data_IF_512009387552
#
_entry.id   IF_512009387552
#
_cell.length_a   1.000
_cell.length_b   1.000
_cell.length_c   1.000
_cell.angle_alpha   90.00
_cell.angle_beta   90.00
_cell.angle_gamma   90.00
#
_symmetry.space_group_name_H-M   'P 1'
#
loop_
_entity.id
_entity.type
_entity.pdbx_description
1 polymer ?
#
# COMPACT_ATOMS: atom_id res chain seq x y z
N UNK A 1 23.32 -44.61 5.27
CA UNK A 1 22.56 -44.12 4.10
C UNK A 1 22.49 -42.91 4.61
N UNK A 2 22.79 -41.79 3.61
CA UNK A 2 22.94 -40.46 3.96
C UNK A 2 21.37 -39.88 3.58
N UNK A 3 21.43 -38.79 3.90
CA UNK A 3 19.75 -37.69 3.38
C UNK A 3 19.41 -37.66 2.20
N UNK A 4 20.07 -38.26 0.87
CA UNK A 4 20.01 -37.77 -0.38
C UNK A 4 20.01 -36.79 -0.66
N UNK A 5 20.77 -35.84 -0.18
CA UNK A 5 20.56 -34.33 -0.24
C UNK A 5 21.73 -34.18 -2.17
N UNK A 6 20.61 -33.07 -2.35
CA UNK A 6 21.71 -32.43 -3.70
C UNK A 6 23.11 -31.55 -3.66
N UNK A 7 23.53 -31.24 -4.50
CA UNK A 7 24.56 -30.26 -4.27
C UNK A 7 24.17 -29.12 -3.67
N UNK A 8 23.45 -28.34 -4.14
CA UNK A 8 22.19 -27.39 -3.90
C UNK A 8 22.00 -27.71 -2.16
N UNK A 9 21.23 -28.34 -1.58
CA UNK A 9 21.06 -28.41 -0.55
C UNK A 9 21.86 -28.17 0.89
N UNK A 10 23.10 -28.86 0.22
CA UNK A 10 24.25 -28.55 0.94
C UNK A 10 25.00 -27.04 0.61
N UNK A 11 25.39 -26.77 -0.18
CA UNK A 11 25.78 -25.54 -0.99
C UNK A 11 24.64 -24.29 0.01
N UNK A 12 23.29 -24.65 0.33
CA UNK A 12 21.99 -23.75 1.01
C UNK A 12 22.22 -23.95 2.42
N UNK A 13 22.10 -25.03 2.69
CA UNK A 13 22.60 -25.33 4.22
C UNK A 13 24.04 -24.90 4.70
N UNK A 14 25.17 -24.71 3.97
CA UNK A 14 26.37 -24.01 4.57
C UNK A 14 26.44 -22.69 3.93
N UNK A 15 25.21 -21.85 3.75
CA UNK A 15 25.57 -20.27 3.38
C UNK A 15 26.35 -19.78 2.75
N UNK A 16 27.10 -20.98 1.16
CA UNK A 16 27.90 -20.54 0.18
C UNK A 16 27.25 -19.67 -1.19
N UNK A 17 26.37 -18.30 -1.05
CA UNK A 17 25.77 -18.30 -2.01
C UNK A 17 26.21 -17.64 -3.42
N UNK A 18 27.75 -17.97 -3.55
CA UNK A 18 28.71 -17.75 -4.98
C UNK A 18 27.94 -19.63 -5.61
N UNK A 19 28.41 -20.27 -5.08
CA UNK A 19 27.68 -22.12 -4.93
C UNK A 19 26.53 -21.60 -5.71
N UNK A 20 25.71 -21.31 -4.83
CA UNK A 20 24.06 -21.69 -4.91
C UNK A 20 24.08 -20.91 -6.61
N UNK A 21 24.50 -19.89 -6.70
CA UNK A 21 24.04 -18.99 -7.50
C UNK A 21 24.32 -19.67 -8.88
N UNK A 22 25.56 -19.97 -8.26
CA UNK A 22 26.36 -20.81 -9.85
C UNK A 22 25.66 -22.22 -10.29
N UNK A 23 25.17 -22.94 -8.88
CA UNK A 23 24.50 -23.86 -9.24
C UNK A 23 23.14 -24.33 -9.82
N UNK A 24 22.75 -22.66 -9.61
CA UNK A 24 20.84 -22.22 -10.02
C UNK A 24 21.33 -21.70 -11.28
N UNK A 25 22.03 -21.03 -11.97
CA UNK A 25 22.60 -20.85 -13.30
C UNK A 25 22.68 -21.85 -14.17
N UNK A 26 23.59 -23.17 -13.65
CA UNK A 26 23.66 -23.99 -14.08
C UNK A 26 22.70 -25.61 -14.00
N UNK A 27 21.48 -24.87 -13.65
CA UNK A 27 19.98 -26.07 -14.11
C UNK A 27 20.35 -26.54 -12.87
N UNK A 28 20.56 -26.16 -11.65
CA UNK A 28 20.36 -26.75 -10.50
C UNK A 28 19.07 -26.64 -9.77
N UNK A 29 17.78 -28.16 -9.32
CA UNK A 29 17.05 -28.07 -9.72
C UNK A 29 16.26 -27.42 -7.79
N UNK A 30 15.81 -26.02 -7.66
CA UNK A 30 15.54 -25.33 -6.14
C UNK A 30 14.39 -26.23 -5.76
N UNK A 31 13.55 -27.23 -6.43
CA UNK A 31 12.58 -28.35 -5.51
C UNK A 31 13.09 -29.28 -5.64
N UNK A 32 14.06 -29.93 -5.40
CA UNK A 32 14.84 -30.74 -5.18
C UNK A 32 14.16 -31.50 -3.84
N UNK A 33 13.90 -32.37 -3.46
CA UNK A 33 13.83 -33.23 -2.27
C UNK A 33 14.73 -34.25 -1.74
N UNK A 34 14.83 -34.26 -0.58
CA UNK A 34 16.18 -35.30 0.03
C UNK A 34 15.16 -35.88 0.51
N UNK A 35 15.93 -37.16 1.36
CA UNK A 35 14.74 -38.28 2.09
C UNK A 35 13.69 -37.94 2.78
N UNK A 36 13.91 -36.81 3.61
CA UNK A 36 13.29 -35.84 4.53
C UNK A 36 12.04 -35.26 3.35
N UNK A 37 12.33 -34.95 2.62
CA UNK A 37 11.50 -34.23 1.03
C UNK A 37 11.32 -32.45 1.81
N UNK A 38 13.10 -32.65 2.76
CA UNK A 38 13.11 -31.40 2.67
C UNK A 38 13.44 -30.52 1.18
N UNK A 39 13.66 -28.92 0.71
CA UNK A 39 13.99 -28.45 -0.44
C UNK A 39 15.37 -27.75 0.30
N UNK A 40 16.06 -27.17 -0.51
CA UNK A 40 17.15 -26.28 -0.50
C UNK A 40 16.95 -25.09 0.45
N UNK A 41 15.48 -24.28 0.77
CA UNK A 41 15.54 -23.23 1.10
C UNK A 41 15.09 -23.66 2.52
N UNK A 42 14.50 -24.89 2.76
CA UNK A 42 14.78 -25.46 4.56
C UNK A 42 15.66 -25.44 4.86
N UNK A 43 16.81 -25.80 4.58
CA UNK A 43 18.22 -25.95 5.11
C UNK A 43 18.76 -24.51 5.55
N UNK A 44 18.99 -23.61 4.30
CA UNK A 44 19.11 -22.20 4.32
C UNK A 44 18.63 -21.65 5.78
N UNK A 45 17.65 -22.05 5.96
CA UNK A 45 15.92 -21.55 6.72
C UNK A 45 16.76 -21.82 8.00
N UNK A 46 16.84 -23.05 8.39
CA UNK A 46 17.31 -23.28 9.77
C UNK A 46 18.65 -23.08 9.96
N UNK A 47 19.92 -22.60 9.33
CA UNK A 47 20.70 -21.65 9.48
C UNK A 47 21.18 -20.62 9.46
N UNK A 48 19.79 -19.86 9.07
CA UNK A 48 20.05 -18.47 9.04
C UNK A 48 20.25 -17.48 8.25
N UNK A 49 20.66 -18.20 7.10
CA UNK A 49 21.26 -17.57 5.47
C UNK A 49 20.41 -16.86 4.71
N UNK A 50 20.46 -15.74 5.31
CA UNK A 50 18.94 -14.78 4.70
C UNK A 50 19.00 -14.45 2.87
N UNK A 51 20.57 -14.24 2.54
CA UNK A 51 21.08 -13.92 1.65
C UNK A 51 20.98 -14.60 0.87
N UNK A 52 20.61 -16.45 0.86
CA UNK A 52 21.01 -17.43 -0.12
C UNK A 52 19.32 -17.80 -0.02
N UNK A 53 18.73 -17.77 0.91
CA UNK A 53 17.19 -17.67 1.30
C UNK A 53 16.64 -16.56 0.53
N UNK A 54 17.04 -15.72 -0.10
CA UNK A 54 16.34 -14.31 -0.53
C UNK A 54 16.64 -14.82 -2.34
N UNK A 55 18.42 -15.56 -2.84
CA UNK A 55 18.03 -16.10 -3.72
C UNK A 55 17.70 -17.19 -4.26
N UNK A 56 17.11 -17.85 -3.08
CA UNK A 56 16.20 -19.34 -3.31
C UNK A 56 14.74 -18.92 -4.10
N UNK A 57 14.43 -17.95 -3.50
CA UNK A 57 12.99 -17.39 -3.54
C UNK A 57 13.04 -16.94 -4.46
N UNK A 58 13.85 -15.79 -5.40
CA UNK A 58 14.49 -15.45 -6.46
C UNK A 58 14.17 -16.37 -7.70
N UNK A 59 14.75 -17.64 -7.75
CA UNK A 59 14.69 -18.85 -8.44
C UNK A 59 13.14 -19.39 -7.85
N UNK A 60 12.06 -19.21 -7.45
CA UNK A 60 10.90 -19.94 -7.17
C UNK A 60 11.28 -21.20 -6.30
N UNK A 61 11.54 -21.16 -5.45
CA UNK A 61 11.94 -22.05 -4.42
C UNK A 61 10.65 -21.48 -3.66
N UNK A 62 9.74 -22.26 -3.24
CA UNK A 62 8.30 -22.07 -2.68
C UNK A 62 8.89 -21.90 -1.17
N UNK A 63 8.34 -21.04 -0.47
CA UNK A 63 8.54 -20.52 0.64
C UNK A 63 7.43 -21.51 1.32
N UNK A 64 6.23 -22.16 1.00
CA UNK A 64 5.28 -22.82 2.11
C UNK A 64 5.92 -24.52 1.21
N UNK A 65 6.97 -24.44 1.23
CA UNK A 65 6.89 -26.36 1.01
C UNK A 65 6.95 -27.05 2.16
N UNK A 66 6.40 -28.33 2.15
CA UNK A 66 6.30 -28.91 2.95
C UNK A 66 7.32 -30.55 3.08
N UNK A 67 7.89 -30.36 4.10
CA UNK A 67 8.93 -31.76 4.14
C UNK A 67 7.61 -33.29 4.40
N UNK A 68 8.55 -34.30 5.03
CA UNK A 68 7.32 -35.26 5.24
C UNK A 68 6.27 -35.20 6.89
N UNK A 69 6.56 -34.04 7.57
CA UNK A 69 5.99 -34.00 8.41
C UNK A 69 4.97 -32.74 8.40
N UNK A 70 5.35 -32.01 7.41
CA UNK A 70 4.46 -30.50 6.86
C UNK A 70 5.49 -29.48 7.39
N UNK A 71 6.32 -29.73 7.77
CA UNK A 71 7.03 -28.57 7.64
C UNK A 71 7.35 -27.49 6.97
N UNK A 72 7.23 -26.17 6.99
CA UNK A 72 7.97 -25.25 5.82
C UNK A 72 9.13 -24.53 6.76
N UNK A 73 9.66 -24.13 5.26
CA UNK A 73 10.56 -23.11 5.95
C UNK A 73 10.87 -22.08 6.66
N UNK A 74 9.46 -21.70 6.99
CA UNK A 74 8.74 -20.80 8.25
C UNK A 74 8.81 -21.45 9.37
N UNK A 75 8.38 -22.45 9.51
CA UNK A 75 8.59 -23.82 10.68
C UNK A 75 10.06 -23.39 11.40
N UNK A 76 10.87 -23.82 10.29
CA UNK A 76 12.82 -24.28 10.15
C UNK A 76 13.18 -22.75 10.84
N UNK A 77 12.79 -21.76 10.37
CA UNK A 77 12.88 -20.12 10.61
C UNK A 77 12.77 -20.10 11.66
N UNK A 78 11.99 -19.90 12.31
CA UNK A 78 11.13 -19.64 13.59
C UNK A 78 11.16 -20.70 14.68
N UNK A 79 11.61 -21.84 14.64
CA UNK A 79 11.99 -22.66 15.76
C UNK A 79 13.48 -22.42 16.27
N UNK A 80 14.39 -22.01 15.31
CA UNK A 80 15.95 -21.53 14.91
C UNK A 80 15.99 -20.11 15.06
N UNK A 81 15.14 -19.36 15.86
CA UNK A 81 14.84 -18.20 16.38
C UNK A 81 15.74 -17.30 14.73
N UNK A 82 15.47 -17.14 13.49
CA UNK A 82 16.39 -16.44 12.44
C UNK A 82 14.95 -15.93 12.19
N UNK A 83 15.18 -14.39 12.81
CA UNK A 83 14.35 -13.01 12.60
C UNK A 83 14.81 -12.90 11.24
N UNK A 84 15.94 -12.56 10.70
CA UNK A 84 15.98 -12.10 9.20
C UNK A 84 15.21 -12.86 8.20
N UNK A 85 15.61 -14.06 8.63
CA UNK A 85 15.40 -15.24 7.23
C UNK A 85 13.57 -15.32 7.87
N UNK A 86 12.75 -15.44 8.76
CA UNK A 86 11.40 -15.29 9.26
C UNK A 86 10.86 -14.05 8.36
N UNK A 87 11.53 -12.59 7.86
CA UNK A 87 10.65 -11.56 7.20
C UNK A 87 11.21 -11.64 5.82
N UNK A 88 12.32 -12.23 5.70
CA UNK A 88 12.45 -12.24 3.74
C UNK A 88 11.50 -13.43 3.54
N UNK A 89 11.19 -14.50 4.65
CA UNK A 89 9.56 -15.53 4.14
C UNK A 89 8.68 -14.63 4.16
N UNK A 90 8.48 -14.18 5.05
CA UNK A 90 6.62 -13.38 4.77
C UNK A 90 6.74 -12.47 3.90
N UNK A 91 8.12 -11.27 3.36
CA UNK A 91 7.65 -11.17 2.61
C UNK A 91 7.75 -11.27 1.13
N UNK A 92 8.52 -12.95 1.12
CA UNK A 92 7.62 -13.77 -0.40
C UNK A 92 6.54 -14.76 0.10
N UNK A 93 5.85 -13.97 0.50
CA UNK A 93 4.20 -14.77 0.91
C UNK A 93 4.32 -16.39 1.45
N UNK A 94 5.46 -16.48 2.46
CA UNK A 94 5.52 -17.24 3.40
C UNK A 94 4.20 -17.43 4.94
N UNK A 95 3.37 -18.73 4.43
CA UNK A 95 1.99 -19.01 5.26
C UNK A 95 1.99 -19.10 6.34
N UNK A 96 1.98 -17.98 7.42
CA UNK A 96 2.79 -18.30 8.87
C UNK A 96 1.09 -19.30 9.76
N UNK A 97 -0.05 -19.62 8.65
CA UNK A 97 -1.09 -20.51 9.51
C UNK A 97 -0.80 -21.62 9.33
N UNK A 98 -0.16 -22.27 8.32
CA UNK A 98 0.13 -23.60 7.60
C UNK A 98 0.71 -24.08 9.08
N UNK A 99 0.12 -25.84 9.42
CA UNK A 99 -0.07 -26.78 10.32
C UNK A 99 1.06 -27.64 10.24
N UNK A 100 1.54 -28.08 10.90
CA UNK A 100 2.54 -29.56 10.17
C UNK A 100 2.08 -30.59 10.96
N UNK A 101 1.90 -31.80 11.16
CA UNK A 101 1.60 -32.93 11.12
C UNK A 101 1.34 -33.48 12.67
N UNK A 102 1.54 -32.36 13.68
CA UNK A 102 1.01 -32.48 14.95
C UNK A 102 0.31 -31.35 15.47
N UNK A 103 -0.32 -30.47 14.28
CA UNK A 103 -1.19 -29.35 14.24
C UNK A 103 -0.37 -28.23 14.24
N UNK A 104 0.59 -28.05 14.99
CA UNK A 104 1.08 -26.84 15.00
C UNK A 104 1.96 -25.86 14.25
N UNK A 105 1.53 -24.59 14.41
CA UNK A 105 1.80 -23.29 13.30
C UNK A 105 3.73 -23.26 13.34
N UNK A 106 4.01 -22.56 12.90
CA UNK A 106 5.62 -22.05 12.68
C UNK A 106 5.08 -20.90 14.07
N UNK A 107 3.92 -19.93 14.48
CA UNK A 107 4.26 -19.48 15.44
C UNK A 107 4.29 -19.98 16.70
N UNK A 108 3.46 -21.59 16.72
CA UNK A 108 3.72 -22.50 17.72
C UNK A 108 4.78 -22.42 18.52
N UNK A 109 5.74 -22.89 17.33
CA UNK A 109 7.27 -24.22 17.86
C UNK A 109 7.92 -22.76 17.60
N UNK A 110 7.43 -21.24 17.68
CA UNK A 110 8.81 -20.36 17.22
C UNK A 110 8.88 -20.21 18.59
N UNK A 111 10.81 -19.77 18.47
CA UNK A 111 11.74 -19.14 19.45
C UNK A 111 11.12 -17.43 19.86
N UNK A 112 11.32 -17.00 21.24
CA UNK A 112 10.25 -15.94 21.49
C UNK A 112 10.33 -14.92 20.68
N UNK A 113 11.90 -14.65 20.38
CA UNK A 113 12.28 -13.41 19.99
C UNK A 113 11.65 -13.69 17.99
N UNK A 114 11.69 -14.55 18.00
CA UNK A 114 10.96 -14.72 16.10
C UNK A 114 9.05 -14.99 16.64
N UNK A 115 8.83 -15.40 17.42
CA UNK A 115 7.55 -14.86 17.98
C UNK A 115 6.71 -13.62 17.68
N UNK A 116 7.78 -12.66 18.06
CA UNK A 116 7.21 -11.34 17.66
C UNK A 116 7.72 -11.01 16.51
N UNK A 117 8.22 -11.85 15.72
CA UNK A 117 7.97 -11.30 14.10
C UNK A 117 6.72 -11.57 13.57
N UNK A 118 6.25 -13.03 14.12
CA UNK A 118 5.36 -13.81 13.54
C UNK A 118 3.82 -13.30 13.77
N UNK A 119 4.25 -11.87 14.81
CA UNK A 119 2.68 -11.49 15.38
C UNK A 119 2.44 -9.96 15.07
N UNK A 120 3.61 -9.86 14.00
CA UNK A 120 3.88 -8.41 13.37
C UNK A 120 4.36 -7.94 14.53
N UNK A 121 4.97 -8.04 16.00
CA UNK A 121 5.22 -7.00 16.91
C UNK A 121 6.65 -6.31 16.53
N UNK A 122 7.20 -7.03 16.32
CA UNK A 122 9.03 -7.06 16.03
C UNK A 122 9.24 -5.74 15.55
N UNK A 123 9.98 -5.09 16.98
CA UNK A 123 10.50 -3.25 16.45
C UNK A 123 9.11 -2.44 15.93
N UNK A 124 8.20 -2.77 16.25
CA UNK A 124 6.91 -1.85 15.26
C UNK A 124 7.51 -0.49 15.78
N UNK A 125 7.98 0.08 16.75
CA UNK A 125 8.28 1.36 16.89
C UNK A 125 9.56 1.96 15.84
N UNK A 126 10.62 0.84 15.59
CA UNK A 126 11.61 1.46 15.19
C UNK A 126 10.96 1.40 13.65
N UNK A 127 10.12 0.22 13.12
CA UNK A 127 9.25 0.03 11.69
C UNK A 127 8.42 1.94 11.57
N UNK A 128 7.72 2.39 12.37
CA UNK A 128 6.95 3.43 12.63
C UNK A 128 7.85 4.81 12.23
N UNK A 129 8.75 4.73 13.06
CA UNK A 129 10.00 5.75 12.67
C UNK A 129 10.86 5.73 11.44
N UNK A 130 10.62 4.59 10.72
CA UNK A 130 11.33 4.68 9.46
C UNK A 130 10.78 5.09 8.24
N UNK A 131 9.34 4.81 8.44
CA UNK A 131 8.00 5.17 8.06
C UNK A 131 8.50 6.99 7.61
N UNK A 132 8.33 7.49 9.05
CA UNK A 132 8.11 9.04 9.13
C UNK A 132 9.53 9.33 8.87
N UNK A 133 10.59 9.12 8.88
CA UNK A 133 11.86 9.37 8.62
C UNK A 133 12.30 9.45 6.83
N UNK A 134 11.39 8.58 6.65
CA UNK A 134 11.97 7.91 5.22
C UNK A 134 13.52 7.30 4.98
N UNK A 135 13.40 6.40 6.04
CA UNK A 135 14.47 4.96 5.74
C UNK A 135 14.04 4.07 5.40
N UNK A 136 14.42 4.37 3.99
CA UNK A 136 13.72 2.84 3.36
C UNK A 136 14.55 1.46 3.16
N UNK A 137 16.05 2.01 3.69
CA UNK A 137 16.62 0.45 4.17
C UNK A 137 16.24 -0.55 5.74
N UNK A 138 15.86 0.59 6.38
CA UNK A 138 15.48 0.20 7.46
C UNK A 138 13.96 -0.26 7.56
N UNK A 139 12.94 0.51 6.89
CA UNK A 139 11.61 0.08 6.63
C UNK A 139 12.03 -1.45 6.05
N UNK A 140 12.32 -1.52 5.01
CA UNK A 140 12.27 -2.94 4.84
C UNK A 140 12.86 -4.22 4.98
N UNK A 141 14.01 -3.58 5.93
CA UNK A 141 14.74 -4.27 6.82
C UNK A 141 13.57 -5.20 7.43
N UNK A 142 12.38 -4.50 7.70
CA UNK A 142 11.32 -4.51 9.35
C UNK A 142 9.94 -5.39 8.53
N UNK A 143 9.87 -4.90 7.74
CA UNK A 143 8.61 -4.97 6.80
C UNK A 143 7.91 -5.97 6.40
N UNK A 144 6.52 -6.28 7.11
CA UNK A 144 6.29 -7.64 6.94
C UNK A 144 4.72 -7.51 6.30
N UNK A 145 4.01 -8.49 5.70
CA UNK A 145 2.55 -8.08 5.74
C UNK A 145 1.59 -8.08 7.58
N UNK A 146 2.39 -8.78 8.09
CA UNK A 146 2.01 -9.13 9.70
C UNK A 146 1.95 -7.51 10.07
N UNK A 147 3.02 -6.49 10.07
CA UNK A 147 3.03 -5.26 10.15
C UNK A 147 2.92 -3.85 9.59
N UNK A 148 2.51 -3.53 8.23
CA UNK A 148 2.74 -3.61 7.43
C UNK A 148 1.73 -2.08 7.52
N UNK A 149 0.31 -2.66 8.25
CA UNK A 149 -1.19 -1.88 8.68
C UNK A 149 -1.07 -1.40 9.93
N UNK A 150 0.28 -2.04 10.78
CA UNK A 150 0.19 -1.73 12.70
C UNK A 150 0.06 -0.10 12.81
N UNK A 151 -0.48 -0.19 14.26
CA UNK A 151 -0.92 0.88 14.90
C UNK A 151 -0.16 1.36 15.83
N UNK A 152 0.95 2.40 15.53
CA UNK A 152 1.30 3.55 17.20
C UNK A 152 0.69 2.94 18.32
N UNK A 153 1.29 2.53 19.36
CA UNK A 153 0.55 2.37 20.61
C UNK A 153 -0.01 3.63 21.29
N UNK A 154 0.37 4.82 20.72
CA UNK A 154 -0.01 6.16 21.95
C UNK A 154 -0.51 6.77 20.88
N UNK A 155 -0.64 8.33 21.01
CA UNK A 155 -1.04 9.36 20.39
C UNK A 155 -2.10 9.45 19.55
N UNK A 156 -1.91 9.68 18.45
CA UNK A 156 -2.69 9.29 17.11
C UNK A 156 -3.36 8.03 16.53
N UNK A 157 -2.14 7.01 17.34
CA UNK A 157 -2.29 5.37 16.51
C UNK A 157 -2.47 5.31 14.98
N UNK A 158 -1.23 6.50 14.66
CA UNK A 158 -1.39 6.29 13.12
C UNK A 158 -0.47 4.94 12.68
N UNK A 159 -0.79 4.39 11.57
CA UNK A 159 -0.43 3.44 11.10
C UNK A 159 1.17 3.85 9.87
N UNK A 160 2.48 3.24 9.73
CA UNK A 160 3.06 3.28 8.98
C UNK A 160 2.75 4.21 7.39
N UNK A 161 1.72 4.13 6.70
CA UNK A 161 1.46 4.86 5.39
C UNK A 161 0.57 6.29 6.14
N UNK A 162 -0.20 6.29 6.75
CA UNK A 162 -0.55 7.89 7.77
C UNK A 162 1.21 8.43 7.89
N UNK A 163 2.01 8.29 8.15
CA UNK A 163 3.31 8.39 8.83
C UNK A 163 4.04 9.13 7.54
N UNK A 164 4.48 8.15 6.77
CA UNK A 164 5.17 8.34 5.72
C UNK A 164 4.28 9.75 4.66
N UNK A 165 2.84 8.86 4.46
CA UNK A 165 1.73 10.39 3.93
C UNK A 165 1.94 11.71 4.42
N UNK A 166 2.28 11.93 5.67
CA UNK A 166 2.05 12.94 6.60
C UNK A 166 3.43 13.74 6.38
N UNK A 167 4.92 13.25 6.33
CA UNK A 167 5.61 13.15 6.21
C UNK A 167 6.53 13.94 5.02
N UNK A 168 5.79 13.50 3.16
CA UNK A 168 6.20 13.19 2.14
C UNK A 168 6.98 12.28 1.92
N UNK A 169 7.17 11.15 2.27
CA UNK A 169 8.17 9.99 2.15
C UNK A 169 7.42 9.38 0.93
N UNK A 170 7.47 9.70 -0.12
CA UNK A 170 6.83 9.39 -1.33
C UNK A 170 7.45 8.14 -1.78
N UNK A 171 8.58 8.01 -1.52
CA UNK A 171 9.38 6.41 -1.83
C UNK A 171 8.89 5.35 -0.93
N UNK A 172 8.64 5.63 0.60
CA UNK A 172 8.54 4.98 1.41
C UNK A 172 6.73 4.63 1.07
N UNK A 173 5.94 5.71 0.77
CA UNK A 173 4.48 5.24 0.50
C UNK A 173 4.30 4.17 -0.65
N UNK A 174 5.16 4.51 -1.87
CA UNK A 174 5.42 3.43 -2.94
C UNK A 174 5.41 2.12 -2.20
N UNK A 175 6.38 1.94 -1.16
CA UNK A 175 6.81 0.36 -0.61
C UNK A 175 5.78 0.17 -0.05
N UNK A 176 5.09 0.50 0.73
CA UNK A 176 4.21 -0.02 1.50
C UNK A 176 3.11 0.14 1.01
N UNK A 177 2.25 0.39 0.33
CA UNK A 177 1.44 0.26 -0.53
C UNK A 177 1.60 -0.78 -1.55
N UNK A 178 2.71 -1.38 -2.03
CA UNK A 178 3.53 -2.39 -3.20
C UNK A 178 3.19 -3.55 -1.87
N UNK A 179 3.38 -3.34 -0.82
CA UNK A 179 3.11 -4.41 0.18
C UNK A 179 2.13 -4.84 1.08
N UNK A 180 1.05 -4.10 0.76
CA UNK A 180 -0.74 -4.05 1.01
C UNK A 180 -0.89 -3.38 2.30
N UNK A 181 -0.49 -2.33 2.11
CA UNK A 181 -0.81 -1.02 3.15
C UNK A 181 -2.37 -0.67 2.73
N UNK A 182 -3.31 -0.56 3.75
CA UNK A 182 -4.73 0.03 3.45
C UNK A 182 -4.77 1.37 3.46
N UNK A 183 -4.73 1.82 2.52
CA UNK A 183 -5.72 3.33 1.66
C UNK A 183 -6.46 3.84 2.43
N UNK A 184 -7.01 2.69 3.39
CA UNK A 184 -8.13 3.49 4.34
C UNK A 184 -8.07 3.33 5.48
N UNK A 185 -7.12 2.49 6.20
CA UNK A 185 -6.94 2.71 7.64
C UNK A 185 -6.93 3.56 8.55
N UNK A 186 -7.95 3.60 9.51
CA UNK A 186 -8.21 4.97 10.45
C UNK A 186 -7.17 5.17 11.37
N UNK A 187 -6.74 6.08 11.92
CA UNK A 187 -6.49 6.47 13.07
C UNK A 187 -7.22 7.16 14.51
N UNK A 188 -6.90 7.64 15.19
CA UNK A 188 -7.61 7.85 16.19
C UNK A 188 -8.55 8.61 15.94
N UNK A 189 -8.52 9.36 15.26
CA UNK A 189 -9.58 10.68 15.23
C UNK A 189 -10.39 9.78 13.57
N UNK A 190 -10.42 9.25 13.16
CA UNK A 190 -10.65 8.19 12.00
C UNK A 190 -10.22 9.16 10.90
N UNK A 191 -9.16 9.72 10.85
CA UNK A 191 -8.14 10.58 9.64
C UNK A 191 -7.49 8.75 8.88
N UNK A 192 -7.80 8.96 7.76
CA UNK A 192 -6.98 8.23 6.82
C UNK A 192 -5.81 8.62 5.79
N UNK A 193 -4.88 8.19 5.69
CA UNK A 193 -3.22 8.74 5.58
C UNK A 193 -3.46 9.63 3.93
N UNK A 194 -4.59 9.75 3.33
CA UNK A 194 -5.10 11.05 2.39
C UNK A 194 -5.31 12.17 2.89
N UNK A 195 -6.00 12.28 4.19
CA UNK A 195 -6.22 13.39 5.30
C UNK A 195 -4.69 13.83 5.64
N UNK A 196 -3.60 13.49 5.80
CA UNK A 196 -2.51 14.04 6.37
C UNK A 196 -1.76 14.57 4.95
N UNK A 197 -1.45 13.97 4.16
CA UNK A 197 -0.63 13.92 3.15
C UNK A 197 -1.58 15.81 2.14
N UNK A 198 -3.17 15.81 2.71
CA UNK A 198 -3.85 16.56 1.98
C UNK A 198 -3.62 18.07 2.85
N UNK A 199 -3.79 18.12 4.10
CA UNK A 199 -3.19 19.29 5.16
C UNK A 199 -1.86 19.59 5.08
N UNK A 200 -1.21 18.60 4.84
CA UNK A 200 0.25 19.07 4.94
C UNK A 200 0.37 20.09 3.58
N UNK A 201 0.16 19.72 2.05
CA UNK A 201 0.01 20.39 0.83
C UNK A 201 1.02 18.77 0.15
N UNK A 202 0.82 17.66 0.16
CA UNK A 202 2.29 16.50 -0.44
C UNK A 202 1.38 16.70 -1.51
N UNK A 203 1.25 16.98 -2.81
CA UNK A 203 0.61 16.75 -4.26
C UNK A 203 1.27 15.46 -4.61
N UNK A 204 2.56 14.93 -4.86
CA UNK A 204 2.83 13.53 -5.11
C UNK A 204 2.24 12.25 -4.43
N UNK A 205 2.56 12.77 -3.54
CA UNK A 205 1.71 12.06 -1.92
C UNK A 205 0.06 11.19 -2.36
N UNK A 206 -0.54 12.48 -2.23
CA UNK A 206 -1.91 12.52 -1.98
C UNK A 206 -2.43 12.11 -3.91
N UNK A 207 -1.68 12.56 -4.92
CA UNK A 207 -2.06 11.80 -6.23
C UNK A 207 -1.93 10.07 -6.22
N UNK A 208 -0.72 9.72 -5.67
CA UNK A 208 -0.08 7.84 -5.66
C UNK A 208 -1.69 7.55 -4.58
N UNK A 209 -1.69 7.90 -3.58
CA UNK A 209 -2.51 7.52 -2.52
C UNK A 209 -4.00 7.41 -3.34
N UNK A 210 -4.58 8.68 -3.87
CA UNK A 210 -5.70 8.03 -4.68
C UNK A 210 -6.02 7.58 -5.77
N UNK A 211 -4.65 7.69 -6.61
CA UNK A 211 -4.52 6.19 -7.91
C UNK A 211 -4.46 4.80 -7.37
N UNK A 212 -4.16 4.68 -6.17
CA UNK A 212 -4.32 3.17 -5.46
C UNK A 212 -5.45 3.21 -4.15
N UNK A 213 -6.70 3.94 -5.08
CA UNK A 213 -7.85 4.22 -4.16
C UNK A 213 -9.01 4.47 -3.55
N UNK A 214 -7.64 5.87 -2.50
CA UNK A 214 -8.18 6.49 -1.39
C UNK A 214 -9.36 6.82 -1.72
N UNK A 215 -10.31 7.05 -0.86
CA UNK A 215 -11.85 7.59 -0.87
C UNK A 215 -11.09 9.09 -0.85
N UNK A 216 -11.68 10.25 -1.78
CA UNK A 216 -11.55 11.52 -2.14
C UNK A 216 -12.13 12.24 -1.17
N UNK A 217 -13.44 11.71 -0.37
CA UNK A 217 -14.50 12.22 0.26
C UNK A 217 -14.57 11.42 1.26
N UNK A 218 -13.38 10.80 1.74
CA UNK A 218 -13.10 10.00 3.25
C UNK A 218 -14.09 10.95 4.26
N UNK A 219 -14.07 10.64 5.68
CA UNK A 219 -15.02 11.46 6.49
C UNK A 219 -14.02 10.74 7.62
N UNK A 220 -13.39 11.99 8.57
CA UNK A 220 -12.99 11.19 9.98
C UNK A 220 -14.00 11.58 11.18
N UNK A 221 -14.01 11.74 12.04
CA UNK A 221 -14.70 11.61 13.07
C UNK A 221 -15.99 12.67 13.38
N UNK A 222 -15.09 13.84 12.33
CA UNK A 222 -15.56 15.53 12.42
C UNK A 222 -17.07 15.85 11.16
N UNK A 223 -17.02 14.14 10.43
CA UNK A 223 -16.93 15.06 8.87
C UNK A 223 -15.50 15.77 8.36
N UNK A 224 -14.60 15.93 8.61
CA UNK A 224 -13.76 17.00 7.68
C UNK A 224 -13.61 15.56 6.36
N UNK A 225 -13.47 16.13 5.33
CA UNK A 225 -13.18 15.52 3.72
C UNK A 225 -11.34 15.55 3.66
N UNK A 226 -10.71 15.12 3.17
CA UNK A 226 -9.31 15.71 3.03
C UNK A 226 -9.44 16.83 1.91
N UNK A 227 -10.53 17.39 0.89
CA UNK A 227 -10.56 18.67 0.78
C UNK A 227 -10.74 19.78 1.66
N UNK A 228 -11.50 19.35 2.94
CA UNK A 228 -11.65 19.94 4.04
C UNK A 228 -10.19 20.41 4.48
N UNK A 229 -9.55 19.78 4.97
CA UNK A 229 -8.31 19.30 5.39
C UNK A 229 -7.23 20.61 4.57
N UNK A 230 -7.24 20.29 3.17
CA UNK A 230 -6.69 21.15 1.91
C UNK A 230 -6.87 22.76 2.15
N UNK A 231 -8.30 23.20 2.06
CA UNK A 231 -8.94 24.20 1.75
C UNK A 231 -8.45 25.23 2.88
N UNK A 232 -8.80 24.30 3.84
CA UNK A 232 -8.32 25.36 5.23
C UNK A 232 -7.04 25.56 5.37
N UNK A 233 -5.78 24.91 4.82
CA UNK A 233 -4.54 25.50 4.95
C UNK A 233 -4.02 25.58 3.70
N UNK A 234 -5.32 26.23 2.90
CA UNK A 234 -4.91 27.13 1.63
C UNK A 234 -3.93 26.18 0.39
N UNK A 235 -4.24 25.05 0.49
CA UNK A 235 -3.29 24.01 -0.49
C UNK A 235 -3.95 24.16 -1.54
N UNK A 236 -3.82 25.00 -2.65
CA UNK A 236 -4.21 25.12 -3.88
C UNK A 236 -4.26 24.25 -5.01
N UNK A 237 -3.27 23.75 -4.74
CA UNK A 237 -2.78 22.54 -5.98
C UNK A 237 -3.65 21.29 -5.46
N UNK A 238 -3.44 20.76 -4.14
CA UNK A 238 -3.94 19.75 -3.32
C UNK A 238 -5.52 19.64 -3.70
N UNK A 239 -6.33 20.67 -3.54
CA UNK A 239 -7.60 21.14 -3.57
C UNK A 239 -8.14 20.70 -5.39
N UNK A 240 -7.06 21.70 -6.49
CA UNK A 240 -7.65 21.67 -7.44
C UNK A 240 -7.78 19.59 -8.04
N UNK A 241 -6.67 19.33 -7.54
CA UNK A 241 -6.18 17.62 -7.53
C UNK A 241 -7.21 16.97 -6.94
N UNK A 242 -7.98 17.06 -5.75
CA UNK A 242 -8.66 16.46 -5.26
C UNK A 242 -9.78 16.63 -6.29
N UNK A 243 -10.82 17.43 -6.13
CA UNK A 243 -11.67 18.05 -7.57
C UNK A 243 -11.87 17.55 -8.38
N UNK A 244 -10.49 17.19 -9.17
CA UNK A 244 -10.05 16.10 -10.29
C UNK A 244 -10.10 14.29 -10.28
N UNK A 245 -10.50 14.18 -9.18
CA UNK A 245 -10.80 12.84 -8.90
C UNK A 245 -11.99 12.91 -8.19
N UNK A 246 -13.06 13.82 -8.09
CA UNK A 246 -14.33 13.90 -7.43
C UNK A 246 -14.89 14.27 -6.17
N UNK A 247 -13.70 14.64 -5.61
CA UNK A 247 -14.08 15.53 -4.26
C UNK A 247 -15.21 16.73 -4.70
N UNK A 248 -16.26 16.92 -3.31
CA UNK A 248 -17.16 17.53 -3.29
C UNK A 248 -17.32 18.68 -2.17
N UNK A 249 -16.36 19.91 -2.45
CA UNK A 249 -16.87 20.98 -1.51
C UNK A 249 -17.94 21.70 -0.81
N UNK A 250 -18.91 20.86 -1.70
CA UNK A 250 -20.23 21.06 -0.57
C UNK A 250 -20.72 20.66 0.72
N UNK A 251 -19.93 19.05 0.91
CA UNK A 251 -19.96 18.53 2.05
C UNK A 251 -19.50 18.94 3.31
N UNK A 252 -20.95 18.89 4.27
CA UNK A 252 -20.67 20.01 5.27
C UNK A 252 -19.89 19.14 6.22
N UNK A 253 -19.14 19.51 7.21
CA UNK A 253 -18.63 18.62 8.56
C UNK A 253 -19.93 18.95 9.57
N UNK A 254 -19.31 18.64 10.68
CA UNK A 254 -20.17 18.39 12.63
C UNK A 254 -20.40 19.93 12.26
N UNK A 255 -19.57 21.10 11.70
CA UNK A 255 -19.64 22.28 12.64
C UNK A 255 -20.49 23.02 11.41
N UNK A 256 -21.22 22.45 10.22
CA UNK A 256 -22.14 23.37 9.15
C UNK A 256 -21.35 23.89 8.45
N UNK A 257 -20.13 23.60 8.17
CA UNK A 257 -19.16 24.13 7.77
C UNK A 257 -18.89 23.37 6.21
N UNK A 258 -18.94 23.98 5.36
CA UNK A 258 -18.35 23.34 3.96
C UNK A 258 -16.65 23.77 3.69
N UNK A 259 -16.28 23.36 2.35
CA UNK A 259 -14.95 23.03 2.37
C UNK A 259 -14.67 24.87 1.57
N UNK A 260 -15.67 25.06 1.25
CA UNK A 260 -15.82 26.64 0.50
C UNK A 260 -15.80 27.65 2.15
N UNK A 261 -16.76 27.32 2.36
CA UNK A 261 -16.54 28.24 4.10
C UNK A 261 -15.24 28.33 4.88
N UNK A 262 -14.50 26.84 5.15
CA UNK A 262 -13.35 26.48 5.78
C UNK A 262 -11.71 28.06 5.04
N UNK A 263 -11.99 28.06 3.42
CA UNK A 263 -11.35 28.24 2.55
C UNK A 263 -11.27 29.73 3.25
N UNK A 264 -9.45 30.66 3.48
CA UNK A 264 -9.32 31.45 3.88
C UNK A 264 -9.09 32.46 2.79
N UNK A 265 -8.95 32.03 1.36
CA UNK A 265 -8.74 33.34 0.42
C UNK A 265 -10.25 33.45 0.02
N UNK A 266 -10.58 34.87 -0.92
CA UNK A 266 -11.29 34.51 -2.06
C UNK A 266 -11.55 34.11 -3.03
N UNK A 267 -9.96 33.83 -3.53
CA UNK A 267 -9.56 33.44 -4.53
C UNK A 267 -9.68 31.99 -4.86
N UNK A 268 -9.47 31.24 -3.72
CA UNK A 268 -10.03 29.73 -3.75
C UNK A 268 -10.63 29.32 -3.44
N UNK A 269 -12.26 30.33 -2.90
CA UNK A 269 -13.36 30.44 -2.34
C UNK A 269 -13.85 29.96 -4.21
N UNK A 270 -13.61 30.84 -4.75
CA UNK A 270 -14.33 31.38 -6.39
C UNK A 270 -14.04 30.19 -7.26
N UNK A 271 -12.26 29.45 -7.11
CA UNK A 271 -11.35 28.30 -7.38
C UNK A 271 -12.43 27.11 -7.31
N UNK A 272 -12.81 26.79 -6.06
CA UNK A 272 -13.19 25.90 -6.02
C UNK A 272 -14.80 25.49 -6.11
N UNK A 273 -15.54 26.68 -6.43
CA UNK A 273 -16.52 26.72 -6.82
C UNK A 273 -16.82 26.48 -8.44
N UNK A 274 -15.74 27.29 -9.00
CA UNK A 274 -15.79 27.29 -10.56
C UNK A 274 -15.27 25.43 -10.65
N UNK A 275 -14.37 25.05 -9.93
CA UNK A 275 -13.94 23.79 -10.85
C UNK A 275 -14.67 22.89 -10.33
N UNK A 276 -15.16 22.72 -9.01
CA UNK A 276 -16.23 22.28 -9.04
C UNK A 276 -17.40 21.72 -9.85
N UNK A 277 -17.90 22.91 -10.75
CA UNK A 277 -19.27 22.91 -11.47
C UNK A 277 -18.18 22.05 -12.96
N UNK A 278 -17.09 22.59 -13.04
CA UNK A 278 -16.45 22.44 -14.48
C UNK A 278 -16.14 20.63 -14.60
N UNK A 279 -16.14 20.38 -13.33
CA UNK A 279 -15.87 18.63 -13.31
C UNK A 279 -16.92 17.88 -13.30
N UNK A 280 -18.04 18.62 -12.67
CA UNK A 280 -19.44 18.56 -12.45
C UNK A 280 -20.15 17.86 -13.69
N UNK A 281 -19.26 19.33 -14.74
CA UNK A 281 -20.25 19.29 -16.36
C UNK A 281 -19.31 17.89 -16.52
N UNK A 282 -17.43 18.15 -16.89
CA UNK A 282 -16.73 16.97 -17.07
C UNK A 282 -17.85 15.63 -17.54
N UNK A 283 -18.10 15.47 -15.60
CA UNK A 283 -18.41 14.22 -15.96
C UNK A 283 -19.67 13.51 -16.20
N UNK A 284 -20.89 14.66 -15.98
CA UNK A 284 -22.47 14.42 -16.66
C UNK A 284 -22.26 14.74 -18.01
N UNK A 285 -21.06 15.05 -18.91
CA UNK A 285 -20.89 14.35 -20.46
C UNK A 285 -20.36 13.28 -21.14
N UNK A 286 -19.69 12.94 -19.70
CA UNK A 286 -18.47 11.52 -19.48
C UNK A 286 -20.14 10.14 -19.99
N UNK A 287 -21.11 10.87 -18.71
CA UNK A 287 -22.03 9.93 -18.42
C UNK A 287 -23.48 10.20 -19.65
N UNK A 288 -23.30 10.85 -20.50
CA UNK A 288 -24.06 11.37 -21.50
C UNK A 288 -25.92 11.87 -20.59
N UNK A 289 -25.33 12.52 -18.97
CA UNK A 289 -26.54 13.10 -18.52
C UNK A 289 -27.10 14.17 -18.94
N UNK A 290 -28.13 14.20 -19.58
CA UNK A 290 -28.74 15.43 -19.86
C UNK A 290 -29.36 16.52 -19.24
N UNK A 291 -29.70 15.90 -17.99
CA UNK A 291 -30.16 17.02 -17.41
C UNK A 291 -28.98 17.13 -16.15
N UNK A 292 -28.30 16.54 -15.55
CA UNK A 292 -26.69 17.08 -15.14
C UNK A 292 -26.08 18.25 -16.09
N UNK A 293 -25.58 17.51 -17.47
CA UNK A 293 -25.21 18.94 -18.18
C UNK A 293 -25.92 20.50 -18.29
N UNK A 294 -27.31 19.99 -18.78
CA UNK A 294 -27.72 21.39 -18.22
C UNK A 294 -28.35 22.10 -17.21
N UNK A 295 -28.30 21.08 -15.93
CA UNK A 295 -28.13 21.71 -14.82
C UNK A 295 -26.54 22.65 -14.47
N UNK A 296 -25.20 22.40 -14.76
CA UNK A 296 -24.38 22.77 -14.41
C UNK A 296 -23.63 23.63 -16.13
N UNK A 297 -24.47 23.59 -17.02
CA UNK A 297 -24.00 24.34 -18.04
C UNK A 297 -24.53 25.86 -18.03
N UNK A 298 -23.24 26.96 -18.23
CA UNK A 298 -22.85 28.20 -18.44
C UNK A 298 -21.60 28.67 -19.11
N UNK A 299 -21.96 30.30 -19.76
CA UNK A 299 -20.81 30.40 -20.58
C UNK A 299 -19.43 30.63 -20.05
N UNK A 300 -19.55 30.12 -18.80
CA UNK A 300 -18.21 29.96 -18.17
C UNK A 300 -17.47 28.63 -18.02
N UNK A 301 -18.43 28.03 -18.41
CA UNK A 301 -17.83 26.43 -17.62
C UNK A 301 -18.18 25.75 -18.93
N UNK A 302 -18.61 25.96 -20.13
CA UNK A 302 -18.97 25.44 -21.13
C UNK A 302 -17.57 24.97 -21.82
N UNK A 303 -16.54 25.34 -21.51
CA UNK A 303 -15.17 25.61 -21.96
C UNK A 303 -14.26 25.26 -21.40
N UNK A 304 -14.56 24.70 -19.82
CA UNK A 304 -13.93 24.38 -19.01
C UNK A 304 -12.54 23.18 -19.84
N UNK A 305 -11.65 22.81 -19.38
CA UNK A 305 -10.42 22.30 -19.31
C UNK A 305 -9.87 21.51 -18.61
N UNK A 306 -10.31 19.63 -18.55
CA UNK A 306 -9.58 18.85 -17.29
C UNK A 306 -8.07 19.85 -17.06
N UNK A 307 -7.80 19.93 -15.82
CA UNK A 307 -5.82 20.59 -15.59
C UNK A 307 -5.20 19.75 -16.13
N UNK A 308 -5.22 18.17 -16.19
CA UNK A 308 -4.12 17.39 -16.24
C UNK A 308 -4.37 17.05 -17.76
N UNK A 309 -5.74 16.75 -18.32
CA UNK A 309 -5.98 15.30 -19.26
C UNK A 309 -5.92 16.80 -20.71
N UNK A 310 -7.05 17.78 -20.59
CA UNK A 310 -7.14 19.30 -21.19
C UNK A 310 -8.00 18.79 -21.98
N UNK A 311 -9.00 18.08 -21.14
CA UNK A 311 -10.46 17.34 -22.06
C UNK A 311 -11.52 18.63 -21.58
N UNK A 312 -12.40 18.85 -22.88
CA UNK A 312 -13.71 19.96 -22.60
C UNK A 312 -14.51 18.74 -22.41
N UNK A 313 -15.73 19.18 -21.78
CA UNK A 313 -16.90 18.66 -22.20
C UNK A 313 -17.09 17.90 -23.14
N UNK A 314 -16.88 19.23 -24.20
CA UNK A 314 -17.43 18.47 -25.93
C UNK A 314 -16.11 16.90 -25.92
N UNK A 315 -15.24 17.05 -25.96
CA UNK A 315 -14.00 15.45 -25.79
C UNK A 315 -14.81 14.27 -25.12
N UNK A 316 -15.45 14.82 -23.72
CA UNK A 316 -15.80 14.03 -22.49
C UNK A 316 -17.46 13.49 -23.68
N UNK A 317 -18.06 14.09 -23.77
CA UNK A 317 -19.52 13.75 -24.43
C UNK A 317 -19.35 12.85 -25.54
N UNK A 318 -18.28 13.46 -26.54
CA UNK A 318 -17.86 12.88 -27.54
C UNK A 318 -17.50 11.36 -27.50
N UNK A 319 -16.77 11.01 -26.78
CA UNK A 319 -15.81 9.66 -26.50
C UNK A 319 -16.72 9.18 -25.12
N UNK A 320 -18.32 9.33 -25.04
CA UNK A 320 -19.47 8.70 -24.23
C UNK A 320 -19.71 7.64 -25.36
N UNK A 321 -19.60 6.13 -23.76
CA UNK A 321 -20.23 5.19 -24.59
C UNK A 321 -22.08 5.03 -24.47
N UNK A 322 -22.61 5.77 -23.86
CA UNK A 322 -23.81 6.02 -23.80
C UNK A 322 -24.86 6.27 -24.79
N UNK A 323 -25.58 6.50 -24.79
CA UNK A 323 -27.08 6.60 -25.71
C UNK A 323 -27.17 8.18 -25.96
N UNK A 324 -27.01 8.46 -25.18
CA UNK A 324 -27.60 10.34 -25.28
C UNK A 324 -26.73 11.22 -25.55
N UNK A 325 -25.06 10.87 -26.06
CA UNK A 325 -24.37 11.44 -26.30
C UNK A 325 -24.46 12.41 -27.21
N UNK A 326 -25.14 12.10 -28.45
CA UNK A 326 -25.49 13.08 -29.51
C UNK A 326 -25.86 13.95 -29.27
N UNK A 327 -27.21 14.30 -28.71
CA UNK A 327 -28.10 15.32 -27.92
C UNK A 327 -27.27 16.01 -26.44
N UNK A 328 -26.33 15.56 -26.25
CA UNK A 328 -25.29 16.70 -24.97
C UNK A 328 -24.19 17.16 -26.04
N UNK A 329 -24.03 16.42 -26.97
CA UNK A 329 -22.80 17.73 -28.03
C UNK A 329 -23.46 18.30 -29.01
N UNK A 330 -24.56 18.10 -28.95
CA UNK A 330 -25.59 19.69 -29.54
C UNK A 330 -26.21 20.50 -28.40
#
# INVERSE_FOLDING_TARGET
>A
AGRKSSPLHFAAGFGRRDVVDYLLQSGANVHARDDGRLIPLHNACSFGHAEVVNLLLHHGADPNARDNWNYTPLHEAAIKGKIDVCIVLLQHDADPSIRNTDGRTALDLADPSAKAVLTGEYKKDELLESARSGNEEKLMALLTPLNVNCHASDGRKSTPLHLAAGYNRVKIVQLLLQHGADVHAKDKGDLVPLHNACSYGHYEVTELLVKHGACVNAMDLWQFTPLHEAASKNRVEVCSLLLSYGADPTLLNCHNKSTIDLAPTPQLKERLAYEFKGHSLLQAARESDVNRVKKHLSLEIVNFKHPQTHETPLHCAAASPYPKRKQVCE
#
